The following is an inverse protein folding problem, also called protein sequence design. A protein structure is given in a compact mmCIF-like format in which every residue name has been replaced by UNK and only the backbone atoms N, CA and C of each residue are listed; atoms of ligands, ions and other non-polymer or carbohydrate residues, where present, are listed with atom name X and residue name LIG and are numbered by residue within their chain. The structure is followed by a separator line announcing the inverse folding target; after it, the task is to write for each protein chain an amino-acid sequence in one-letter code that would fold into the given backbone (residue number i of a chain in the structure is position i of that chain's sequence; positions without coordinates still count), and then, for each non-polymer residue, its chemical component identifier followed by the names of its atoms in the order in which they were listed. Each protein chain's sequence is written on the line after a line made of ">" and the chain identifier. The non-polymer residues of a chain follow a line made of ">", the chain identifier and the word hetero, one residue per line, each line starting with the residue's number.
data_IF_645758077306
#
_entry.id   IF_645758077306
#
_cell.length_a   1.000
_cell.length_b   1.000
_cell.length_c   1.000
_cell.angle_alpha   90.00
_cell.angle_beta   90.00
_cell.angle_gamma   90.00
#
_symmetry.space_group_name_H-M   'P 1'
#
loop_
_entity.id
_entity.type
_entity.pdbx_description
1 polymer ?
#
# COMPACT_ATOMS: atom_id res chain seq x y z
N UNK A 1 5.47 -2.62 0.07
CA UNK A 1 5.33 -1.87 1.53
C UNK A 1 5.49 -3.30 2.48
N UNK A 2 6.35 -3.09 3.69
CA UNK A 2 5.39 -4.01 4.89
C UNK A 2 5.23 -3.06 5.84
N UNK A 3 3.76 -3.81 6.39
CA UNK A 3 3.52 -3.14 7.50
C UNK A 3 3.26 -4.21 8.40
N UNK A 4 3.98 -3.81 10.18
CA UNK A 4 4.10 -4.45 10.88
C UNK A 4 2.82 -4.46 11.73
N UNK A 5 1.96 -5.24 11.34
CA UNK A 5 0.33 -5.37 12.43
C UNK A 5 0.18 -6.79 12.33
N UNK A 6 -0.16 -6.86 13.19
CA UNK A 6 -0.45 -8.37 13.68
C UNK A 6 -2.38 -7.98 14.25
N UNK A 7 -2.55 -9.54 14.04
CA UNK A 7 -4.43 -10.02 14.16
C UNK A 7 -4.94 -8.74 12.88
N UNK A 8 -4.16 -8.60 11.49
CA UNK A 8 -5.20 -7.83 10.57
C UNK A 8 -6.23 -8.81 10.16
N UNK A 9 -7.31 -8.82 9.37
CA UNK A 9 -8.21 -9.71 9.25
C UNK A 9 -8.52 -9.12 7.64
N UNK A 10 -8.06 -10.58 6.41
CA UNK A 10 -8.03 -10.10 4.94
C UNK A 10 -9.35 -9.38 4.52
N UNK A 11 -10.55 -9.86 5.48
CA UNK A 11 -12.28 -9.29 5.02
C UNK A 11 -12.10 -8.07 5.86
N UNK A 12 -11.19 -7.09 6.56
CA UNK A 12 -11.11 -6.02 7.41
C UNK A 12 -10.32 -5.42 6.39
N UNK A 13 -9.87 -5.59 5.35
CA UNK A 13 -8.71 -4.33 4.86
C UNK A 13 -9.91 -4.01 3.29
N UNK A 14 -9.40 -3.12 3.58
CA UNK A 14 -9.82 -2.17 2.24
C UNK A 14 -8.32 -1.77 1.52
N UNK A 15 -8.42 -1.98 0.21
CA UNK A 15 -7.20 -1.10 -0.50
C UNK A 15 -7.87 -0.70 -1.81
N UNK A 16 -7.56 0.82 -1.76
CA UNK A 16 -7.76 1.35 -3.02
C UNK A 16 -6.37 1.44 -3.94
N UNK A 17 -5.95 0.95 -5.09
CA UNK A 17 -4.87 1.63 -5.90
C UNK A 17 -5.20 2.19 -7.18
N UNK A 18 -4.59 3.41 -7.22
CA UNK A 18 -4.44 4.05 -7.96
C UNK A 18 -3.35 4.36 -8.94
N UNK A 19 -3.09 4.78 -10.45
CA UNK A 19 -1.79 4.57 -11.01
C UNK A 19 -1.32 5.94 -9.94
N UNK A 20 -1.60 6.51 -9.67
CA UNK A 20 0.15 7.12 -8.88
C UNK A 20 -0.71 7.50 -7.58
N UNK A 21 -1.52 6.87 -6.71
CA UNK A 21 -1.57 6.60 -5.48
C UNK A 21 -1.89 5.37 -4.91
N UNK A 22 -2.06 4.88 -3.67
CA UNK A 22 -2.38 3.78 -2.99
C UNK A 22 -2.92 4.15 -1.57
N UNK A 23 -4.03 3.71 -1.24
CA UNK A 23 -5.06 4.07 0.32
C UNK A 23 -5.27 2.45 0.72
N UNK A 24 -4.67 2.21 1.25
CA UNK A 24 -5.20 1.03 2.69
C UNK A 24 -5.44 1.39 3.62
N UNK A 25 -7.04 0.80 3.94
CA UNK A 25 -7.21 0.74 5.73
C UNK A 25 -7.51 -0.48 6.47
N UNK A 26 -7.22 -0.70 7.54
CA UNK A 26 -7.42 -1.81 8.37
C UNK A 26 -7.84 -1.50 9.36
N UNK A 27 -9.32 -2.57 9.38
CA UNK A 27 -10.31 -2.36 10.65
C UNK A 27 -10.61 -2.87 11.38
N UNK A 28 -10.51 -2.48 12.77
CA UNK A 28 -10.68 -3.00 13.83
C UNK A 28 -9.03 -4.52 14.21
N UNK A 29 -8.38 -3.69 14.07
CA UNK A 29 -7.43 -4.26 14.37
C UNK A 29 -7.09 -4.20 15.85
N UNK A 30 -7.31 -5.02 16.49
CA UNK A 30 -7.42 -5.03 18.02
C UNK A 30 -8.15 -3.74 18.63
N UNK A 31 -9.45 -3.73 17.86
CA UNK A 31 -10.24 -2.59 18.62
C UNK A 31 -10.04 -0.93 17.87
N UNK A 32 -8.51 -1.32 17.02
CA UNK A 32 -8.10 0.05 16.41
C UNK A 32 -8.66 0.32 14.95
N UNK A 33 -8.69 1.48 14.37
CA UNK A 33 -8.89 1.34 12.30
C UNK A 33 -7.23 2.09 12.35
N UNK A 34 -6.40 1.63 11.15
CA UNK A 34 -5.30 1.90 10.65
C UNK A 34 -5.64 2.43 9.38
N UNK A 35 -4.57 3.23 8.83
CA UNK A 35 -4.52 3.54 7.54
C UNK A 35 -3.11 3.95 6.99
N UNK A 36 -2.79 3.43 6.05
CA UNK A 36 -1.58 3.63 5.33
C UNK A 36 -2.05 3.98 3.86
N UNK A 37 -1.74 5.98 3.65
CA UNK A 37 -2.19 6.22 2.48
C UNK A 37 -0.98 7.18 1.75
N UNK A 38 -1.07 6.66 0.54
CA UNK A 38 0.60 7.44 -0.13
C UNK A 38 -0.41 7.97 -1.45
N UNK A 39 -0.72 9.57 -0.95
CA UNK A 39 -1.46 10.20 -2.30
C UNK A 39 -0.65 10.38 -3.60
N UNK A 40 0.55 10.62 -3.60
CA UNK A 40 1.19 10.72 -5.14
C UNK A 40 2.46 10.01 -4.90
N UNK A 41 2.32 9.20 -5.71
CA UNK A 41 3.84 7.79 -5.52
C UNK A 41 4.70 8.55 -6.38
N UNK A 42 5.95 7.79 -6.40
CA UNK A 42 6.82 8.65 -7.51
C UNK A 42 6.75 8.37 -8.20
N UNK A 43 6.23 7.57 -8.96
CA UNK A 43 5.58 6.84 -10.76
C UNK A 43 4.50 5.99 -10.66
N UNK A 44 3.97 5.98 -11.68
CA UNK A 44 3.07 4.97 -11.71
C UNK A 44 3.06 3.39 -11.65
N UNK A 45 2.09 2.96 -11.13
CA UNK A 45 1.84 1.84 -10.99
C UNK A 45 0.40 0.84 -11.68
N UNK A 46 0.40 -0.62 -12.41
CA UNK A 46 -0.61 -0.91 -12.38
C UNK A 46 -1.30 -1.07 -11.84
N UNK A 47 -2.99 -0.65 -11.56
CA UNK A 47 -3.30 -1.24 -10.70
C UNK A 47 -4.36 -2.26 -10.37
N UNK A 48 -4.49 -2.62 -11.55
CA UNK A 48 -5.53 -3.95 -11.12
C UNK A 48 -4.20 -5.27 -11.08
N UNK A 49 -2.73 -5.09 -11.36
CA UNK A 49 -1.48 -6.36 -11.02
C UNK A 49 -1.24 -5.86 -9.21
N UNK A 50 -1.35 -4.85 -8.36
CA UNK A 50 -1.06 -4.27 -7.47
C UNK A 50 -2.22 -5.24 -6.46
N UNK A 51 -1.71 -5.34 -5.02
CA UNK A 51 -2.19 -6.35 -4.09
C UNK A 51 -1.87 -5.83 -2.57
N UNK A 52 -2.79 -6.30 -1.38
CA UNK A 52 -2.58 -6.30 -0.30
C UNK A 52 -2.73 -8.20 -0.20
N UNK A 53 -1.54 -8.32 1.07
CA UNK A 53 -1.13 -9.81 1.22
C UNK A 53 -1.21 -9.59 2.73
N UNK A 54 -2.35 -10.23 3.61
CA UNK A 54 -2.00 -10.39 4.91
C UNK A 54 -1.29 -11.40 5.63
N UNK A 55 -0.74 -11.53 6.05
CA UNK A 55 0.57 -12.56 7.00
C UNK A 55 0.00 -12.01 8.34
N UNK A 56 0.13 -13.48 9.26
CA UNK A 56 -0.02 -13.22 10.91
C UNK A 56 1.01 -11.56 11.20
N UNK A 57 1.78 -12.04 11.48
CA UNK A 57 2.73 -11.12 11.69
C UNK A 57 2.44 -9.45 10.63
N UNK A 58 2.63 -9.18 9.68
CA UNK A 58 2.56 -8.02 8.82
C UNK A 58 1.28 -8.12 7.51
N UNK A 59 1.45 -7.21 7.38
CA UNK A 59 0.63 -6.82 5.69
C UNK A 59 2.14 -6.07 4.86
N UNK A 60 1.37 -7.31 3.70
CA UNK A 60 2.49 -6.87 2.28
C UNK A 60 1.88 -6.34 1.69
N UNK A 61 1.95 -4.29 1.29
CA UNK A 61 1.44 -4.24 0.02
C UNK A 61 2.30 -4.40 -1.23
N UNK A 62 2.03 -4.83 -2.24
CA UNK A 62 2.42 -4.97 -3.25
C UNK A 62 2.06 -4.44 -4.81
N UNK A 63 2.93 -3.54 -4.92
CA UNK A 63 2.69 -2.18 -5.71
C UNK A 63 3.32 -2.86 -7.12
N UNK A 64 2.57 -3.22 -8.34
CA UNK A 64 3.72 -3.68 -9.51
C UNK A 64 3.60 -2.72 -10.67
N UNK A 65 4.71 -2.10 -10.58
CA UNK A 65 5.42 -0.97 -11.75
C UNK A 65 4.89 -0.61 -12.82
N UNK A 66 4.12 0.84 -13.26
CA UNK A 66 4.13 0.77 -15.02
C UNK A 66 5.14 0.53 -15.50
N UNK A 67 6.23 1.19 -15.43
CA UNK A 67 7.80 0.83 -15.97
C UNK A 67 8.82 0.33 -15.79
N UNK A 68 9.43 -0.15 -16.59
CA UNK A 68 11.00 -1.00 -16.02
C UNK A 68 11.69 0.34 -15.01
N UNK A 69 12.53 -0.14 -13.86
CA UNK A 69 13.59 0.61 -13.42
C UNK A 69 13.20 0.71 -12.37
N UNK A 70 14.24 1.23 -11.52
CA UNK A 70 14.62 1.32 -9.80
C UNK A 70 13.78 2.40 -9.77
N UNK A 71 13.08 2.45 -8.38
CA UNK A 71 13.09 3.81 -7.52
C UNK A 71 13.47 4.32 -6.59
N UNK A 72 13.90 5.43 -6.26
CA UNK A 72 15.33 5.96 -5.43
C UNK A 72 14.06 6.73 -4.28
N UNK A 73 13.19 7.14 -4.64
CA UNK A 73 11.81 7.14 -3.55
C UNK A 73 10.39 6.70 -3.94
N UNK A 74 9.75 6.05 -2.96
CA UNK A 74 8.28 5.77 -3.13
C UNK A 74 7.17 6.80 -3.15
N UNK A 75 7.59 7.93 -2.52
CA UNK A 75 6.47 9.31 -2.74
C UNK A 75 7.40 9.86 -3.61
N UNK A 76 6.40 10.83 -4.18
CA UNK A 76 6.69 12.11 -5.01
C UNK A 76 7.60 13.05 -4.52
N UNK A 77 8.53 13.50 -4.97
CA UNK A 77 9.39 14.70 -4.35
C UNK A 77 9.62 15.92 -5.59
N UNK A 78 9.06 16.82 -5.38
CA UNK A 78 9.24 18.16 -5.89
C UNK A 78 11.18 18.14 -6.22
N UNK A 79 10.73 18.52 -7.33
CA UNK A 79 12.56 19.16 -7.56
C UNK A 79 12.35 20.14 -7.00
N UNK A 80 12.86 20.83 -5.65
CA UNK A 80 13.44 22.12 -5.49
C UNK A 80 14.45 23.06 -6.32
#
# INVERSE_FOLDING_TARGET
>A
LYVSLEGVHQEKVDAVFKEMSVDVKFHDVQGKNYRCAIPKLNKEIVPEKSKVTVKPNKVIITLHKASKGNWMDLHFKEDK
#
